data_IF_402805765944
#
_entry.id   IF_402805765944
#
_cell.length_a   1.000
_cell.length_b   1.000
_cell.length_c   1.000
_cell.angle_alpha   90.00
_cell.angle_beta   90.00
_cell.angle_gamma   90.00
#
_symmetry.space_group_name_H-M   'P 1'
#
loop_
_entity.id
_entity.type
_entity.pdbx_description
1 polymer ?
#
# COMPACT_ATOMS: atom_id res chain seq x y z
N UNK A 1 13.68 -8.90 15.70
CA UNK A 1 12.91 -10.01 15.52
C UNK A 1 13.26 -10.26 13.66
N UNK A 2 13.15 -10.92 13.72
CA UNK A 2 13.85 -11.83 11.90
C UNK A 2 12.45 -11.60 11.31
N UNK A 3 12.50 -10.98 10.45
CA UNK A 3 11.07 -10.60 9.14
C UNK A 3 11.72 -11.10 7.47
N UNK A 4 10.42 -11.71 7.14
CA UNK A 4 10.46 -12.05 5.91
C UNK A 4 10.15 -11.13 4.95
N UNK A 5 10.97 -10.31 3.78
CA UNK A 5 10.15 -9.72 2.90
C UNK A 5 9.99 -10.66 0.96
N UNK A 6 8.56 -10.84 1.06
CA UNK A 6 7.96 -11.60 0.43
C UNK A 6 7.72 -10.59 -0.91
N UNK A 7 8.12 -10.81 -2.03
CA UNK A 7 7.38 -10.32 -3.51
C UNK A 7 7.67 -11.05 -4.88
N UNK A 8 6.73 -10.85 -5.22
CA UNK A 8 6.93 -11.31 -6.58
C UNK A 8 6.23 -11.43 -8.02
N UNK A 9 6.33 -11.50 -8.94
CA UNK A 9 5.37 -11.30 -9.94
C UNK A 9 4.56 -12.32 -10.06
N UNK A 10 2.97 -11.93 -10.76
CA UNK A 10 1.90 -12.66 -10.41
C UNK A 10 1.30 -12.47 -11.88
N UNK A 11 0.91 -11.80 -12.22
CA UNK A 11 0.33 -11.55 -13.67
C UNK A 11 0.68 -10.31 -14.26
N UNK A 12 -0.07 -10.22 -15.61
CA UNK A 12 0.09 -8.65 -16.80
C UNK A 12 -1.36 -8.16 -16.34
N UNK A 13 -1.39 -6.26 -16.24
CA UNK A 13 -2.72 -5.80 -16.03
C UNK A 13 -2.25 -4.73 -16.64
N UNK A 14 -3.94 -4.70 -17.19
CA UNK A 14 -4.52 -3.18 -18.14
C UNK A 14 -5.17 -2.51 -17.47
N UNK A 15 -4.77 -1.26 -17.23
CA UNK A 15 -5.13 0.02 -16.52
C UNK A 15 -6.81 0.30 -17.49
N UNK A 16 -7.75 0.93 -16.52
CA UNK A 16 -8.56 2.04 -17.33
C UNK A 16 -7.85 3.54 -18.04
N UNK A 17 -8.47 4.46 -18.83
CA UNK A 17 -7.85 5.79 -19.34
C UNK A 17 -7.49 6.58 -17.82
N UNK A 18 -6.50 7.21 -18.48
CA UNK A 18 -6.06 7.75 -16.93
C UNK A 18 -6.98 9.25 -16.80
N UNK A 19 -7.58 9.71 -15.58
CA UNK A 19 -8.43 10.25 -15.45
C UNK A 19 -8.26 11.20 -14.13
N UNK A 20 -7.13 11.20 -13.36
CA UNK A 20 -6.63 11.54 -12.14
C UNK A 20 -7.61 11.19 -10.85
N UNK A 21 -7.82 10.04 -10.67
CA UNK A 21 -8.71 9.47 -10.13
C UNK A 21 -7.94 9.19 -8.74
N UNK A 22 -8.53 9.50 -7.48
CA UNK A 22 -7.87 9.02 -5.99
C UNK A 22 -9.19 8.46 -5.15
N UNK A 23 -8.85 7.14 -4.75
CA UNK A 23 -9.50 6.20 -4.19
C UNK A 23 -8.44 5.92 -3.01
N UNK A 24 -9.14 6.07 -1.85
CA UNK A 24 -8.33 5.77 -0.38
C UNK A 24 -8.78 4.56 0.00
N UNK A 25 -8.09 3.68 0.33
CA UNK A 25 -8.57 2.33 1.10
C UNK A 25 -10.02 1.79 0.94
N UNK A 26 -10.58 1.89 0.32
CA UNK A 26 -11.90 1.60 0.14
C UNK A 26 -12.29 0.35 0.10
N UNK A 27 -12.84 -0.58 0.84
CA UNK A 27 -13.86 -1.66 1.27
C UNK A 27 -14.43 -2.03 0.33
N UNK A 28 -14.09 -3.20 -0.13
CA UNK A 28 -15.10 -4.21 -1.32
C UNK A 28 -14.79 -5.93 -0.73
N UNK A 29 -15.63 -6.35 -0.74
CA UNK A 29 -15.82 -7.66 -0.98
C UNK A 29 -15.61 -8.65 -2.73
N UNK A 30 -14.57 -9.55 -2.53
CA UNK A 30 -14.32 -10.53 -3.44
C UNK A 30 -15.32 -10.64 -4.69
N UNK A 31 -16.26 -11.64 -3.98
CA UNK A 31 -17.38 -11.79 -4.26
C UNK A 31 -18.72 -10.81 -5.24
N UNK A 32 -18.72 -9.92 -4.42
CA UNK A 32 -19.20 -8.92 -5.02
C UNK A 32 -18.54 -8.01 -5.89
N UNK A 33 -17.38 -7.92 -6.09
CA UNK A 33 -16.76 -6.81 -6.93
C UNK A 33 -16.51 -5.85 -6.07
N UNK A 34 -15.94 -5.05 -7.43
CA UNK A 34 -16.18 -3.15 -6.90
C UNK A 34 -17.20 -2.45 -6.87
N UNK A 35 -17.49 -1.78 -5.98
CA UNK A 35 -18.72 -0.88 -6.09
C UNK A 35 -18.93 -0.18 -7.82
N UNK A 36 -20.04 0.45 -8.36
CA UNK A 36 -20.17 1.08 -9.56
C UNK A 36 -19.18 2.09 -10.11
N UNK A 37 -19.52 3.08 -8.64
CA UNK A 37 -17.95 4.26 -9.10
C UNK A 37 -16.34 4.26 -9.51
N UNK A 38 -16.83 2.52 -8.87
CA UNK A 38 -14.84 1.88 -9.40
C UNK A 38 -15.05 1.25 -10.32
N UNK A 39 -16.27 0.42 -11.45
CA UNK A 39 -16.75 -0.63 -12.32
C UNK A 39 -15.45 -0.38 -13.20
N UNK A 40 -15.15 0.81 -13.30
CA UNK A 40 -13.90 1.23 -14.64
C UNK A 40 -12.38 0.30 -14.01
N UNK A 41 -12.24 -0.46 -12.85
CA UNK A 41 -11.13 -0.67 -12.52
C UNK A 41 -11.27 -2.74 -12.33
N UNK A 42 -12.53 -3.31 -12.52
CA UNK A 42 -12.94 -4.04 -12.26
C UNK A 42 -11.84 -5.04 -12.90
N UNK A 43 -11.45 -5.24 -14.21
CA UNK A 43 -10.71 -5.91 -14.93
C UNK A 43 -9.02 -5.58 -14.55
N UNK A 44 -8.89 -4.21 -13.93
CA UNK A 44 -7.28 -4.28 -13.30
C UNK A 44 -7.53 -5.39 -11.51
N UNK A 45 -8.40 -5.18 -11.17
CA UNK A 45 -8.60 -5.79 -9.82
C UNK A 45 -8.63 -7.27 -9.92
N UNK A 46 -9.96 -7.73 -11.05
CA UNK A 46 -9.69 -9.20 -11.36
C UNK A 46 -8.39 -9.93 -11.49
N UNK A 47 -7.28 -9.13 -12.13
CA UNK A 47 -6.60 -9.74 -12.85
C UNK A 47 -5.43 -9.56 -11.55
N UNK A 48 -5.36 -8.36 -10.39
CA UNK A 48 -4.81 -8.53 -9.47
C UNK A 48 -5.06 -9.39 -8.14
N UNK A 49 -6.66 -10.17 -8.77
CA UNK A 49 -6.83 -11.03 -7.51
C UNK A 49 -6.84 -12.85 -7.99
N UNK A 50 -6.44 -12.51 -9.13
CA UNK A 50 -6.02 -14.29 -10.24
C UNK A 50 -5.05 -15.07 -9.04
N UNK A 51 -6.51 -16.09 -8.55
CA UNK A 51 -5.53 -17.09 -7.85
C UNK A 51 -5.84 -16.72 -6.55
N UNK A 52 -5.96 -15.54 -5.65
CA UNK A 52 -6.35 -15.34 -4.42
C UNK A 52 -7.87 -15.85 -3.80
N UNK A 53 -7.65 -16.03 -2.89
CA UNK A 53 -8.87 -16.82 -2.02
C UNK A 53 -8.98 -16.28 -0.56
N UNK A 54 -10.39 -15.44 -0.61
CA UNK A 54 -10.31 -15.04 1.03
C UNK A 54 -12.10 -14.57 0.48
N UNK A 55 -12.63 -14.74 1.64
CA UNK A 55 -14.33 -13.86 1.85
C UNK A 55 -14.09 -12.69 3.10
N UNK A 56 -12.99 -12.41 2.94
CA UNK A 56 -12.26 -11.29 4.00
C UNK A 56 -12.46 -10.28 3.08
N UNK A 57 -12.83 -9.00 3.80
CA UNK A 57 -12.77 -7.53 2.95
C UNK A 57 -11.61 -7.52 2.40
N UNK A 58 -11.18 -6.65 1.72
CA UNK A 58 -10.26 -6.07 0.58
C UNK A 58 -10.40 -4.79 0.78
N UNK A 59 -9.35 -3.69 0.85
CA UNK A 59 -9.16 -2.31 0.55
C UNK A 59 -8.33 -2.21 -0.65
N UNK A 60 -9.03 -1.32 -1.47
CA UNK A 60 -8.26 -0.72 -2.24
C UNK A 60 -7.71 1.10 -1.95
N UNK A 61 -6.51 0.81 -2.94
CA UNK A 61 -6.01 2.60 -3.24
C UNK A 61 -5.95 2.28 -4.31
N UNK A 62 -6.14 3.65 -4.93
CA UNK A 62 -5.90 4.30 -6.20
C UNK A 62 -5.32 5.32 -6.32
N UNK A 63 -4.28 5.45 -6.41
CA UNK A 63 -2.98 6.85 -6.69
C UNK A 63 -2.90 6.74 -8.32
N UNK A 64 -3.78 7.86 -8.91
CA UNK A 64 -3.37 8.58 -9.98
C UNK A 64 -3.35 9.81 -10.17
N UNK A 65 -1.96 9.73 -10.58
CA UNK A 65 -0.89 11.46 -10.53
C UNK A 65 -0.23 12.05 -11.81
N UNK A 66 0.01 13.42 -12.44
CA UNK A 66 1.04 13.32 -13.15
C UNK A 66 2.49 13.52 -11.91
N UNK A 67 3.51 12.71 -12.55
CA UNK A 67 4.60 13.34 -11.39
C UNK A 67 5.67 13.95 -12.63
N UNK A 68 6.47 14.26 -11.75
CA UNK A 68 8.16 15.01 -12.84
C UNK A 68 8.64 14.22 -12.40
N UNK A 69 10.05 14.61 -13.67
CA UNK A 69 11.22 14.40 -14.03
C UNK A 69 12.07 14.33 -12.71
N UNK A 70 12.30 13.63 -12.02
CA UNK A 70 13.37 13.71 -10.87
C UNK A 70 12.67 13.03 -9.66
N UNK A 71 11.18 13.29 -9.56
CA UNK A 71 10.05 12.99 -8.22
C UNK A 71 9.37 11.46 -8.36
N UNK A 72 9.59 11.19 -7.14
CA UNK A 72 8.23 9.80 -6.24
C UNK A 72 6.74 10.40 -6.71
N UNK A 73 6.19 9.22 -7.34
CA UNK A 73 4.45 9.13 -7.06
C UNK A 73 4.53 9.64 -5.40
N UNK A 74 5.01 8.31 -5.24
CA UNK A 74 4.77 8.23 -3.09
C UNK A 74 6.10 8.41 -2.77
N UNK A 75 6.06 8.27 -1.21
CA UNK A 75 6.88 8.25 -0.06
C UNK A 75 8.48 7.90 -0.98
N UNK A 76 9.67 8.57 -0.67
CA UNK A 76 10.62 8.22 -1.14
C UNK A 76 11.04 7.20 0.04
N UNK A 77 12.33 6.48 0.10
CA UNK A 77 12.73 5.34 1.13
C UNK A 77 12.00 4.10 1.05
N UNK A 78 13.08 3.04 1.79
CA UNK A 78 12.44 2.04 2.40
C UNK A 78 11.84 1.83 3.12
N UNK A 79 10.48 1.39 2.95
CA UNK A 79 9.70 0.73 3.79
C UNK A 79 8.90 -0.48 3.45
N UNK A 80 7.93 -0.89 4.82
CA UNK A 80 6.72 -1.78 5.00
C UNK A 80 5.63 -0.87 4.85
N UNK A 81 4.06 -1.31 4.02
CA UNK A 81 3.09 -0.53 4.11
C UNK A 81 2.04 -1.21 5.76
N UNK A 82 3.08 -2.18 6.20
CA UNK A 82 2.12 -2.70 7.21
C UNK A 82 1.05 -3.12 7.14
N UNK A 83 0.01 -3.34 8.35
CA UNK A 83 -1.28 -3.58 8.40
C UNK A 83 -2.33 -2.58 8.04
N UNK A 84 -3.12 -2.99 7.44
CA UNK A 84 -4.59 -1.71 7.04
C UNK A 84 -5.36 -1.47 8.54
N UNK A 85 -5.49 -0.76 9.07
CA UNK A 85 -6.28 -0.59 10.14
C UNK A 85 -7.58 0.25 9.89
N UNK A 86 -8.93 -0.14 9.40
CA UNK A 86 -9.57 0.54 8.74
C UNK A 86 -10.53 1.53 10.29
N UNK A 87 -10.54 0.86 11.51
CA UNK A 87 -11.23 1.50 12.07
C UNK A 87 -10.36 3.02 12.45
N UNK A 88 -8.87 3.03 12.20
CA UNK A 88 -8.26 4.29 12.90
C UNK A 88 -7.85 4.65 11.57
N UNK A 89 -8.32 4.32 9.93
CA UNK A 89 -8.00 4.78 8.82
C UNK A 89 -6.75 5.00 8.71
N UNK A 90 -6.10 3.96 9.37
CA UNK A 90 -4.38 4.01 8.97
C UNK A 90 -3.48 3.14 8.81
N UNK A 91 -2.25 2.86 8.47
CA UNK A 91 -1.24 1.66 8.59
C UNK A 91 -0.16 1.64 9.44
N UNK A 92 -0.76 0.68 9.79
CA UNK A 92 0.30 -0.06 11.52
C UNK A 92 0.52 -1.18 11.48
N UNK A 93 0.88 -1.53 12.82
CA UNK A 93 1.57 -2.65 12.79
C UNK A 93 0.54 -3.96 13.94
N UNK A 94 -0.67 -3.77 13.79
CA UNK A 94 -1.64 -4.78 14.08
C UNK A 94 -2.83 -4.66 14.03
N UNK A 95 -3.86 -5.71 13.68
CA UNK A 95 -5.33 -5.41 13.66
C UNK A 95 -6.11 -5.04 14.87
N UNK A 96 -5.35 -4.55 15.76
CA UNK A 96 -5.74 -4.53 17.22
C UNK A 96 -6.68 -2.73 17.04
N UNK A 97 -7.83 -3.36 16.91
CA UNK A 97 -8.50 -2.20 17.38
C UNK A 97 -8.75 -1.96 19.27
N UNK A 98 -8.02 -1.19 19.17
CA UNK A 98 -7.60 -0.86 20.98
C UNK A 98 -9.17 -0.14 20.73
N UNK A 99 -10.08 -0.85 21.64
CA UNK A 99 -11.19 0.19 22.87
C UNK A 99 -10.85 1.07 23.37
N UNK A 100 -10.13 2.35 22.74
CA UNK A 100 -10.44 3.39 23.41
C UNK A 100 -11.50 4.00 24.52
N UNK A 101 -11.99 3.62 25.01
CA UNK A 101 -13.12 4.19 25.98
C UNK A 101 -12.46 5.50 26.32
N UNK A 102 -12.48 6.55 25.24
CA UNK A 102 -12.06 8.28 25.90
C UNK A 102 -13.67 8.58 24.66
N UNK A 103 -14.59 9.12 25.16
CA UNK A 103 -15.58 9.74 24.97
C UNK A 103 -15.22 11.47 24.63
N UNK A 104 -15.53 11.91 23.62
CA UNK A 104 -15.72 13.30 23.17
C UNK A 104 -14.83 13.79 22.06
N UNK A 105 -14.54 13.71 20.98
CA UNK A 105 -13.95 14.85 20.10
C UNK A 105 -14.84 14.39 18.47
N UNK A 106 -16.01 14.86 18.55
CA UNK A 106 -16.94 14.67 16.84
C UNK A 106 -15.73 15.45 16.13
N UNK A 107 -15.17 14.77 15.32
CA UNK A 107 -14.80 15.64 14.15
C UNK A 107 -15.60 15.64 12.60
N UNK A 108 -16.34 16.67 12.76
CA UNK A 108 -17.19 17.12 12.08
C UNK A 108 -16.25 16.83 10.27
N UNK A 109 -17.19 15.89 9.94
CA UNK A 109 -17.17 16.27 8.31
C UNK A 109 -17.29 16.95 7.68
N UNK A 110 -15.92 18.09 6.74
CA UNK A 110 -16.44 18.69 6.16
C UNK A 110 -15.65 18.51 4.58
N UNK A 111 -16.28 17.84 3.74
CA UNK A 111 -15.78 17.68 2.47
C UNK A 111 -15.43 19.15 1.76
N UNK A 112 -14.22 19.75 2.07
CA UNK A 112 -13.54 20.52 0.80
C UNK A 112 -12.41 19.92 0.24
N UNK A 113 -12.20 20.24 -1.13
CA UNK A 113 -11.13 19.55 -1.79
C UNK A 113 -10.03 20.33 -1.70
N UNK A 114 -8.92 19.59 -1.16
CA UNK A 114 -7.60 20.31 -0.46
C UNK A 114 -6.65 21.42 -1.79
N UNK A 115 -6.92 22.82 -1.42
CA UNK A 115 -6.32 23.75 -2.27
C UNK A 115 -5.06 23.60 -1.45
N UNK A 116 -3.58 23.10 -2.59
CA UNK A 116 -1.99 23.04 -2.20
C UNK A 116 -1.81 24.25 -1.13
N UNK A 117 -1.77 23.90 -0.28
CA UNK A 117 -0.65 25.09 1.14
C UNK A 117 0.06 23.88 2.47
N UNK A 118 1.11 23.63 1.87
CA UNK A 118 2.40 23.11 2.78
C UNK A 118 1.64 21.46 3.56
N UNK A 119 2.19 20.60 2.75
CA UNK A 119 2.23 19.67 3.32
C UNK A 119 2.91 19.18 4.82
N UNK A 120 1.73 19.38 5.80
CA UNK A 120 1.88 18.78 7.05
C UNK A 120 1.94 17.61 6.82
N UNK A 121 2.96 16.60 7.23
CA UNK A 121 2.92 14.99 7.11
C UNK A 121 1.81 14.84 8.11
N UNK A 122 0.98 14.68 7.51
CA UNK A 122 -0.07 13.33 8.44
C UNK A 122 0.78 12.17 8.93
N UNK A 123 1.26 12.40 9.64
CA UNK A 123 2.16 11.56 10.89
C UNK A 123 1.46 11.48 11.91
N UNK A 124 0.92 9.95 11.89
CA UNK A 124 -0.20 9.51 12.56
C UNK A 124 0.27 10.18 14.19
N UNK A 125 -0.20 10.79 14.74
CA UNK A 125 0.08 10.93 16.46
C UNK A 125 -0.59 9.39 17.24
N UNK A 126 0.00 9.06 17.42
CA UNK A 126 -0.46 7.53 17.94
C UNK A 126 0.67 6.70 18.16
N UNK A 127 1.41 6.91 19.05
CA UNK A 127 2.01 5.95 20.05
C UNK A 127 3.08 4.84 19.03
N UNK A 128 4.49 4.49 19.31
CA UNK A 128 5.21 3.88 18.64
C UNK A 128 5.31 2.58 18.43
N UNK A 129 3.53 2.21 17.88
CA UNK A 129 3.03 0.95 17.67
C UNK A 129 4.12 -0.42 16.87
N UNK A 130 4.79 0.95 15.92
CA UNK A 130 5.45 -0.48 14.64
C UNK A 130 6.87 -1.35 15.67
N UNK A 131 6.70 -0.60 16.89
CA UNK A 131 8.17 -1.62 17.61
C UNK A 131 8.08 -2.83 18.30
N UNK A 132 6.84 -2.57 18.58
CA UNK A 132 6.57 -3.99 18.83
C UNK A 132 5.99 -4.91 18.62
N UNK A 133 6.18 -5.22 16.94
CA UNK A 133 4.89 -5.60 16.11
C UNK A 133 5.48 -6.81 15.78
N UNK A 134 4.45 -8.19 15.78
CA UNK A 134 5.04 -9.27 15.39
C UNK A 134 4.35 -9.79 13.69
N UNK A 135 4.18 -8.70 13.27
CA UNK A 135 3.34 -9.31 11.61
C UNK A 135 3.19 -10.47 11.70
N UNK A 136 2.57 -11.20 12.40
CA UNK A 136 2.35 -12.89 12.22
C UNK A 136 0.99 -12.74 11.88
N UNK A 137 0.06 -12.14 11.70
CA UNK A 137 -1.36 -12.52 10.81
C UNK A 137 -1.02 -12.57 9.71
N UNK A 138 -1.92 -12.93 8.78
CA UNK A 138 -1.63 -12.82 6.99
C UNK A 138 -2.34 -12.33 6.47
N UNK A 139 -1.18 -10.87 6.04
CA UNK A 139 -2.13 -9.91 5.21
C UNK A 139 -1.25 -9.43 3.65
N UNK A 140 -1.98 -10.06 2.91
CA UNK A 140 -1.50 -9.51 1.24
C UNK A 140 -1.36 -7.62 0.99
N UNK A 141 -0.25 -7.74 0.17
CA UNK A 141 0.18 -6.55 -0.18
C UNK A 141 0.06 -6.60 -2.06
N UNK A 142 -0.77 -6.47 -2.29
CA UNK A 142 -0.87 -7.01 -4.14
C UNK A 142 -0.74 -5.27 -4.57
N UNK A 143 0.47 -4.73 -5.11
CA UNK A 143 0.58 -3.89 -6.20
C UNK A 143 0.79 -3.95 -7.42
N UNK A 144 -0.02 -2.82 -8.35
CA UNK A 144 0.24 -2.72 -9.90
C UNK A 144 0.79 -1.02 -9.88
N UNK A 145 1.27 -1.04 -11.16
CA UNK A 145 1.61 0.56 -11.78
C UNK A 145 1.67 0.28 -13.11
N UNK A 146 1.21 1.61 -13.72
CA UNK A 146 1.05 1.84 -14.57
C UNK A 146 2.38 2.37 -15.64
N UNK A 147 3.67 2.34 -14.67
CA UNK A 147 4.92 2.73 -14.93
C UNK A 147 5.95 1.98 -13.85
N UNK A 148 7.06 1.79 -14.51
CA UNK A 148 8.13 0.86 -13.60
C UNK A 148 9.02 1.94 -12.59
N UNK A 149 8.29 2.25 -11.56
CA UNK A 149 8.65 3.51 -10.68
C UNK A 149 8.77 2.86 -8.54
N UNK A 150 9.16 1.27 -9.22
CA UNK A 150 9.21 1.11 -8.29
C UNK A 150 10.33 -0.22 -7.99
N UNK A 151 10.74 -0.58 -6.16
CA UNK A 151 11.42 -1.57 -6.74
C UNK A 151 11.00 -2.54 -5.43
N UNK A 152 11.46 -3.26 -5.35
CA UNK A 152 10.87 -4.25 -4.28
C UNK A 152 12.37 -5.24 -4.13
N UNK A 153 12.58 -5.56 -2.17
CA UNK A 153 13.38 -6.83 -2.04
C UNK A 153 12.77 -7.30 -1.24
N UNK A 154 13.42 -8.91 -1.95
CA UNK A 154 12.97 -10.65 -1.39
C UNK A 154 14.28 -10.59 -0.45
N UNK A 155 13.75 -11.13 0.89
CA UNK A 155 15.04 -11.87 1.42
C UNK A 155 14.39 -11.79 2.95
N UNK A 156 15.09 -12.36 4.32
CA UNK A 156 15.00 -12.47 5.38
C UNK A 156 15.39 -10.89 5.49
N UNK A 157 15.28 -10.20 6.48
CA UNK A 157 15.53 -9.26 6.83
C UNK A 157 15.58 -9.33 8.58
N UNK A 158 16.83 -8.53 9.35
CA UNK A 158 16.63 -7.89 10.78
C UNK A 158 16.62 -6.84 10.94
N UNK A 159 16.07 -6.01 11.95
CA UNK A 159 16.13 -4.55 12.86
C UNK A 159 14.64 -4.57 13.42
N UNK A 160 14.39 -3.46 13.88
CA UNK A 160 13.08 -2.48 14.28
C UNK A 160 12.37 -1.57 12.81
N UNK A 161 11.04 -1.83 12.86
CA UNK A 161 10.37 -0.95 11.97
C UNK A 161 10.34 0.17 12.59
N UNK A 162 11.02 1.25 11.99
CA UNK A 162 10.91 2.92 12.58
C UNK A 162 9.16 3.20 11.71
N UNK A 163 8.89 4.52 12.21
CA UNK A 163 7.63 5.59 12.47
C UNK A 163 7.32 5.31 10.85
N UNK A 164 6.13 5.19 10.36
CA UNK A 164 5.16 4.90 9.64
C UNK A 164 5.67 3.53 8.53
N UNK A 165 6.19 2.94 9.02
CA UNK A 165 7.02 1.49 8.30
C UNK A 165 8.58 1.95 7.78
N UNK A 166 8.77 3.05 8.38
CA UNK A 166 10.62 3.23 7.80
C UNK A 166 11.13 2.29 8.05
N UNK A 167 12.20 1.23 7.12
CA UNK A 167 12.99 0.70 6.93
C UNK A 167 14.01 1.24 6.21
N UNK A 168 15.08 2.48 6.41
CA UNK A 168 15.79 3.11 5.58
C UNK A 168 17.26 2.81 6.55
N UNK A 169 17.27 1.92 7.48
CA UNK A 169 18.50 1.64 8.03
C UNK A 169 18.72 -0.22 7.83
N UNK A 170 17.78 -1.04 7.18
CA UNK A 170 17.60 -2.19 7.05
C UNK A 170 18.82 -2.19 6.41
N UNK A 171 19.72 -3.39 6.52
CA UNK A 171 21.16 -4.14 6.00
C UNK A 171 20.39 -4.86 4.73
N UNK A 172 20.73 -4.51 3.02
CA UNK A 172 20.09 -5.25 2.15
C UNK A 172 20.79 -5.95 1.51
N UNK A 173 21.90 -5.86 2.12
CA UNK A 173 23.55 -7.02 1.37
C UNK A 173 23.31 -7.94 0.57
N UNK A 174 21.99 -8.85 1.26
CA UNK A 174 21.33 -10.13 1.20
C UNK A 174 20.41 -10.48 0.73
N UNK A 175 19.54 -9.18 0.87
CA UNK A 175 18.26 -9.24 -0.17
C UNK A 175 18.52 -9.24 -1.40
N UNK A 176 17.66 -9.47 -2.55
CA UNK A 176 17.26 -9.91 -4.04
C UNK A 176 16.45 -8.79 -4.43
N UNK A 177 17.07 -7.56 -4.86
CA UNK A 177 15.87 -6.58 -5.63
C UNK A 177 15.66 -7.09 -6.88
N UNK A 178 14.17 -6.59 -6.85
CA UNK A 178 13.14 -6.78 -7.73
C UNK A 178 13.11 -5.48 -8.14
N UNK A 179 12.95 -5.08 -9.92
CA UNK A 179 12.60 -3.78 -10.24
C UNK A 179 11.57 -4.12 -10.44
N UNK A 180 10.47 -3.39 -10.27
CA UNK A 180 8.62 -3.62 -10.53
C UNK A 180 8.44 -3.01 -11.77
N UNK A 181 8.15 -3.88 -12.63
CA UNK A 181 7.99 -3.37 -13.92
C UNK A 181 6.16 -2.71 -14.07
N UNK A 182 6.45 -2.29 -15.14
CA UNK A 182 4.86 -1.86 -15.60
C UNK A 182 4.14 -2.33 -16.43
N UNK A 183 2.93 -2.57 -15.30
CA UNK A 183 1.68 -3.25 -16.08
C UNK A 183 1.90 -4.99 -15.47
N UNK A 184 2.69 -4.84 -14.45
CA UNK A 184 2.76 -6.48 -14.30
C UNK A 184 2.17 -6.63 -12.56
N UNK A 185 1.33 -6.96 -12.03
CA UNK A 185 0.62 -7.60 -10.58
C UNK A 185 2.30 -7.91 -10.03
N UNK A 186 2.39 -7.79 -8.78
CA UNK A 186 2.95 -8.19 -7.75
C UNK A 186 2.33 -8.56 -6.88
N UNK A 187 2.77 -9.73 -6.05
CA UNK A 187 2.18 -10.11 -4.45
C UNK A 187 2.91 -10.02 -3.95
N UNK A 188 2.70 -9.53 -2.47
CA UNK A 188 4.14 -9.10 -1.38
C UNK A 188 3.02 -9.85 -0.01
N UNK A 189 3.77 -9.75 1.07
CA UNK A 189 3.23 -9.86 2.29
C UNK A 189 3.45 -8.82 2.85
N UNK A 190 2.69 -8.91 4.25
CA UNK A 190 2.81 -6.98 4.59
C UNK A 190 4.28 -6.40 5.16
N UNK A 191 5.25 -7.42 4.95
CA UNK A 191 6.28 -6.90 5.47
C UNK A 191 7.30 -6.52 4.36
N UNK A 192 6.68 -6.67 3.02
CA UNK A 192 7.69 -6.58 1.30
C UNK A 192 7.98 -5.14 1.47
N UNK A 193 9.04 -5.21 1.90
CA UNK A 193 10.46 -4.26 1.62
C UNK A 193 10.02 -3.36 0.35
N UNK A 194 9.96 -1.81 0.20
CA UNK A 194 9.54 -1.88 -1.53
C UNK A 194 9.88 -0.06 -1.10
N UNK A 195 10.23 0.53 -2.09
CA UNK A 195 10.17 1.93 -2.63
C UNK A 195 10.05 2.19 -3.43
N UNK A 196 9.93 3.14 -3.98
CA UNK A 196 9.46 4.29 -5.28
C UNK A 196 10.75 4.68 -6.01
N UNK A 197 11.15 4.77 -6.85
CA UNK A 197 12.07 5.46 -7.63
C UNK A 197 11.48 6.45 -8.36
N UNK A 198 12.70 7.60 -8.14
CA UNK A 198 11.99 8.99 -9.28
C UNK A 198 11.88 8.87 -10.97
N UNK A 199 10.74 9.33 -11.65
CA UNK A 199 10.55 8.76 -13.04
C UNK A 199 11.44 9.61 -14.05
N UNK A 200 12.11 9.28 -14.76
CA UNK A 200 12.55 9.95 -15.81
C UNK A 200 12.37 11.03 -16.47
N UNK A 201 11.09 11.08 -16.74
CA UNK A 201 10.68 12.18 -17.47
C UNK A 201 9.00 12.40 -16.66
N UNK A 202 8.64 13.17 -17.34
CA UNK A 202 7.14 13.98 -16.77
C UNK A 202 6.20 12.77 -17.50
N UNK A 203 5.39 12.05 -16.31
CA UNK A 203 4.71 10.95 -16.94
C UNK A 203 2.66 11.16 -16.04
N UNK A 204 2.03 10.68 -16.71
CA UNK A 204 1.11 10.21 -16.32
C UNK A 204 1.30 8.42 -15.41
N UNK A 205 0.77 8.56 -13.88
CA UNK A 205 1.27 7.24 -13.26
C UNK A 205 -0.18 6.69 -12.67
N UNK A 206 -0.38 5.79 -12.77
CA UNK A 206 -1.91 5.02 -12.21
C UNK A 206 -0.87 4.42 -11.30
N UNK A 207 -1.44 4.03 -10.14
CA UNK A 207 -0.85 2.98 -8.81
C UNK A 207 -2.21 1.99 -8.11
N UNK A 208 -2.68 1.13 -8.37
CA UNK A 208 -3.38 0.31 -7.74
C UNK A 208 -2.77 -0.40 -6.52
N UNK A 209 -3.42 -0.09 -5.41
CA UNK A 209 -2.78 -1.17 -4.33
C UNK A 209 -4.06 -2.24 -3.50
N UNK A 210 -3.77 -3.10 -3.29
CA UNK A 210 -5.00 -3.49 -2.54
C UNK A 210 -4.57 -4.61 -1.32
N UNK A 211 -5.09 -4.24 -0.11
CA UNK A 211 -4.61 -5.17 1.07
C UNK A 211 -5.69 -6.20 1.55
N UNK A 212 -5.61 -7.27 1.63
CA UNK A 212 -5.81 -8.70 1.05
C UNK A 212 -5.65 -9.39 3.08
N UNK A 213 -6.40 -8.84 4.06
CA UNK A 213 -6.61 -9.75 5.19
C UNK A 213 -6.76 -11.16 5.28
N UNK A 214 -6.14 -11.78 6.10
CA UNK A 214 -6.44 -13.51 6.00
C UNK A 214 -5.60 -14.48 4.84
N UNK A 215 -4.84 -13.21 3.79
CA UNK A 215 -4.41 -13.71 2.66
C UNK A 215 -2.73 -13.36 3.01
N UNK A 216 -1.78 -14.58 2.08
CA UNK A 216 -0.35 -14.39 1.95
C UNK A 216 -0.15 -15.10 0.94
N UNK A 217 1.02 -14.25 -0.02
CA UNK A 217 1.64 -15.10 -1.12
C UNK A 217 2.68 -16.03 -0.52
#
# INVERSE_FOLDING_TARGET
MKLQSIIHPAASVTFPAFIAERVYMREFHKEEGLPEDLKRWQPTVDAMLSGVDTDNPIYIMIDCGIVKAGNTHRRKGLHIDGYWNPGLSAHGSGHRSIPSGHSGGGCRHSYEPPRHRGQSPFHSSGSDSWKDSTFEEPEGLILASSLAACVGYVGEFEGPIGEGGDCSHIDLSGLTKIDMQANIVYWGNVTNLHESIPVQSDCERQLVRLNVPGWTP
#
